data_IF_460398640816
#
_entry.id   IF_460398640816
#
_cell.length_a   1.000
_cell.length_b   1.000
_cell.length_c   1.000
_cell.angle_alpha   90.00
_cell.angle_beta   90.00
_cell.angle_gamma   90.00
#
_symmetry.space_group_name_H-M   'P 1'
#
loop_
_entity.id
_entity.type
_entity.pdbx_description
1 polymer ?
#
# COMPACT_ATOMS: atom_id res chain seq x y z
N UNK A 1 9.13 18.73 17.10
CA UNK A 1 9.31 17.38 16.11
C UNK A 1 10.16 17.08 16.93
N UNK A 2 10.31 15.65 17.76
CA UNK A 2 11.00 15.29 18.93
C UNK A 2 12.65 14.89 18.22
N UNK A 3 12.45 14.71 16.82
CA UNK A 3 13.42 13.68 15.88
C UNK A 3 14.15 15.09 14.87
N UNK A 4 13.82 15.90 14.97
CA UNK A 4 14.09 17.20 14.20
C UNK A 4 14.31 16.37 12.18
N UNK A 5 13.27 15.31 12.55
CA UNK A 5 13.17 14.71 10.77
C UNK A 5 11.45 14.27 10.61
N UNK A 6 10.79 14.35 9.43
CA UNK A 6 9.38 13.72 9.13
C UNK A 6 9.24 12.44 9.52
N UNK A 7 8.14 11.95 10.41
CA UNK A 7 7.82 10.17 10.64
C UNK A 7 8.59 9.10 9.39
N UNK A 8 8.43 9.37 8.23
CA UNK A 8 8.74 8.41 7.50
C UNK A 8 10.24 8.60 7.15
N UNK A 9 10.81 9.92 7.54
CA UNK A 9 12.15 9.97 7.86
C UNK A 9 13.21 9.09 9.19
N UNK A 10 12.19 9.01 10.10
CA UNK A 10 12.27 8.61 11.25
C UNK A 10 12.71 6.79 11.20
N UNK A 11 11.40 6.31 10.41
CA UNK A 11 11.08 4.97 10.16
C UNK A 11 12.33 4.58 9.33
N UNK A 12 13.09 5.02 8.38
CA UNK A 12 14.04 4.97 7.56
C UNK A 12 15.35 4.83 8.24
N UNK A 13 15.27 5.23 9.28
CA UNK A 13 16.92 5.55 9.95
C UNK A 13 16.89 4.50 10.88
N UNK A 14 16.29 4.02 11.21
CA UNK A 14 15.67 2.88 12.45
C UNK A 14 15.71 2.13 11.98
N UNK A 15 16.19 0.87 11.61
CA UNK A 15 15.78 -0.45 11.10
C UNK A 15 14.64 -1.25 12.44
N UNK A 16 15.30 -1.23 13.20
CA UNK A 16 14.12 -1.89 14.51
C UNK A 16 13.16 -1.21 14.46
N UNK A 17 12.51 0.11 14.65
CA UNK A 17 11.23 1.25 13.94
C UNK A 17 10.84 0.56 13.08
N UNK A 18 11.87 0.57 11.86
CA UNK A 18 11.04 0.00 10.39
C UNK A 18 10.19 -1.28 10.56
N UNK A 19 11.04 -2.39 10.81
CA UNK A 19 9.85 -3.06 11.12
C UNK A 19 9.18 -3.47 12.13
N UNK A 20 8.94 -2.63 13.01
CA UNK A 20 8.11 -2.51 13.97
C UNK A 20 7.01 -2.43 13.51
N UNK A 21 7.22 -1.20 12.93
CA UNK A 21 5.89 -0.15 11.90
C UNK A 21 5.15 -1.49 10.66
N UNK A 22 6.15 -1.86 9.96
CA UNK A 22 5.46 -2.46 8.39
C UNK A 22 4.76 -3.57 9.66
N UNK A 23 4.93 -4.27 10.18
CA UNK A 23 4.46 -5.24 11.02
C UNK A 23 3.28 -4.51 11.50
N UNK A 24 3.25 -3.65 11.94
CA UNK A 24 1.76 -3.09 12.68
C UNK A 24 0.76 -2.75 11.59
N UNK A 25 1.30 -1.89 10.32
CA UNK A 25 0.84 -1.87 9.99
C UNK A 25 0.50 -2.86 8.66
N UNK A 26 0.71 -3.57 8.45
CA UNK A 26 0.91 -5.22 7.89
C UNK A 26 -0.43 -5.94 8.58
N UNK A 27 -0.52 -5.76 9.95
CA UNK A 27 -1.48 -6.26 10.60
C UNK A 27 -2.84 -5.52 10.47
N UNK A 28 -2.68 -3.62 10.89
CA UNK A 28 -3.75 -3.16 10.89
C UNK A 28 -4.71 -3.41 9.46
N UNK A 29 -3.65 -3.43 8.39
CA UNK A 29 -4.38 -3.67 6.78
C UNK A 29 -4.86 -4.64 6.67
N UNK A 30 -4.37 -5.76 7.19
CA UNK A 30 -5.04 -6.79 6.84
C UNK A 30 -6.33 -7.01 7.93
N UNK A 31 -6.92 -6.41 8.81
CA UNK A 31 -8.25 -6.46 9.34
C UNK A 31 -9.07 -5.52 8.95
N UNK A 32 -8.50 -4.25 8.40
CA UNK A 32 -8.99 -3.20 8.02
C UNK A 32 -9.71 -3.55 6.34
N UNK A 33 -9.02 -4.57 5.66
CA UNK A 33 -9.19 -4.49 4.65
C UNK A 33 -10.49 -6.08 4.36
N UNK A 34 -10.42 -6.54 5.41
CA UNK A 34 -11.57 -7.52 5.64
C UNK A 34 -12.90 -7.26 5.76
N UNK A 35 -12.74 -5.79 6.38
CA UNK A 35 -13.53 -5.14 6.97
C UNK A 35 -14.53 -4.46 5.61
N UNK A 36 -13.56 -3.60 5.14
CA UNK A 36 -13.82 -3.06 3.67
C UNK A 36 -14.45 -3.96 2.25
N UNK A 37 -13.98 -5.37 2.22
CA UNK A 37 -14.54 -6.10 1.37
C UNK A 37 -16.02 -6.39 2.01
N UNK A 38 -16.02 -6.85 2.99
CA UNK A 38 -17.37 -7.43 3.26
C UNK A 38 -18.18 -6.20 3.57
N UNK A 39 -17.93 -5.39 3.98
CA UNK A 39 -19.01 -4.14 4.26
C UNK A 39 -19.47 -3.00 3.17
N UNK A 40 -18.59 -3.22 2.10
CA UNK A 40 -18.37 -2.45 1.36
C UNK A 40 -17.98 -2.38 -0.27
N UNK A 41 -17.94 -3.93 -0.25
CA UNK A 41 -17.62 -4.66 -1.56
C UNK A 41 -18.61 -4.05 -2.78
N UNK A 42 -20.18 -3.66 -2.66
CA UNK A 42 -20.94 -2.81 -3.52
C UNK A 42 -20.05 -1.61 -3.96
N UNK A 43 -18.79 -0.85 -3.38
CA UNK A 43 -18.61 -0.09 -4.22
C UNK A 43 -17.34 -0.47 -5.19
N UNK A 44 -16.72 -1.49 -4.52
CA UNK A 44 -15.70 -2.48 -5.27
C UNK A 44 -15.83 -2.69 -6.85
N UNK A 45 -17.75 -3.64 -6.66
CA UNK A 45 -17.81 -3.92 -7.41
C UNK A 45 -18.12 -3.14 -9.25
N UNK A 46 -18.60 -1.56 -8.40
CA UNK A 46 -18.51 -1.05 -9.95
C UNK A 46 -17.59 -0.26 -10.50
N UNK A 47 -15.91 -0.62 -9.77
CA UNK A 47 -14.49 -0.42 -10.56
C UNK A 47 -14.22 -1.15 -11.33
N UNK A 48 -12.96 -0.98 -12.39
CA UNK A 48 -12.26 -1.78 -13.05
C UNK A 48 -11.06 -1.46 -12.45
N UNK A 49 -10.47 -0.13 -11.80
CA UNK A 49 -9.02 -0.43 -11.27
C UNK A 49 -8.80 0.42 -10.03
N UNK A 50 -8.45 0.00 -9.34
CA UNK A 50 -7.79 0.45 -8.15
C UNK A 50 -6.06 0.99 -8.12
N UNK A 51 -6.03 2.14 -7.51
CA UNK A 51 -4.33 1.96 -6.81
C UNK A 51 -4.13 2.17 -5.41
N UNK A 52 -3.54 1.58 -5.18
CA UNK A 52 -3.65 1.62 -3.39
C UNK A 52 -2.11 2.71 -3.37
N UNK A 53 -2.28 3.91 -2.83
CA UNK A 53 -1.41 4.87 -2.65
C UNK A 53 -0.62 4.97 -1.29
N UNK A 54 0.66 4.70 -1.33
CA UNK A 54 1.31 4.02 0.20
C UNK A 54 1.55 2.58 0.60
N UNK A 55 0.59 2.01 -0.13
CA UNK A 55 0.42 0.55 -0.01
C UNK A 55 1.21 -0.57 0.69
N UNK A 56 2.81 0.28 0.32
CA UNK A 56 3.80 -0.69 0.92
C UNK A 56 3.83 -2.32 0.11
N UNK A 57 3.76 -3.24 1.01
CA UNK A 57 4.01 -4.88 0.56
C UNK A 57 2.06 -5.21 -0.81
N UNK A 58 1.58 -4.52 -0.46
CA UNK A 58 0.04 -4.02 -1.24
C UNK A 58 -1.08 -5.06 -0.57
N UNK A 59 -1.13 -5.19 1.15
CA UNK A 59 -2.03 -6.16 1.58
C UNK A 59 -2.97 -5.92 1.40
N UNK A 60 -3.74 -4.56 1.22
CA UNK A 60 -5.15 -4.04 1.05
C UNK A 60 -5.23 -4.69 -0.60
N UNK A 61 -4.50 -3.99 -1.38
CA UNK A 61 -4.56 -3.75 -2.66
C UNK A 61 -4.52 -5.79 -3.10
N UNK A 62 -4.22 -6.52 -2.41
CA UNK A 62 -3.99 -7.86 -2.71
C UNK A 62 -5.92 -8.29 -2.40
N UNK A 63 -5.45 -8.09 -1.08
CA UNK A 63 -6.82 -8.28 -0.43
C UNK A 63 -8.40 -7.76 -1.40
N UNK A 64 -8.55 -7.01 -2.39
CA UNK A 64 -9.09 -6.50 -2.91
C UNK A 64 -9.46 -7.18 -3.88
N UNK A 65 -7.91 -7.35 -4.58
CA UNK A 65 -7.62 -8.16 -6.12
C UNK A 65 -8.10 -9.58 -5.60
N UNK A 66 -8.31 -10.46 -4.69
CA UNK A 66 -8.74 -11.62 -4.58
C UNK A 66 -10.40 -11.53 -4.35
N UNK A 67 -11.00 -10.71 -3.64
CA UNK A 67 -12.45 -10.37 -3.53
C UNK A 67 -13.34 -10.26 -4.93
N UNK A 68 -12.32 -9.46 -5.78
CA UNK A 68 -12.45 -8.34 -6.90
C UNK A 68 -12.04 -9.19 -8.19
N UNK A 69 -11.68 -10.24 -8.57
CA UNK A 69 -11.06 -10.67 -9.71
C UNK A 69 -10.64 -9.69 -11.22
N UNK A 70 -12.36 -9.03 -11.36
CA UNK A 70 -12.55 -7.99 -12.40
C UNK A 70 -11.75 -6.96 -12.54
N UNK A 71 -11.06 -6.29 -10.94
CA UNK A 71 -10.62 -5.05 -10.61
C UNK A 71 -8.88 -4.95 -11.20
N UNK A 72 -8.26 -4.08 -11.76
CA UNK A 72 -6.99 -4.15 -11.67
C UNK A 72 -6.54 -3.53 -10.68
N UNK A 73 -5.83 -4.04 -9.52
CA UNK A 73 -5.34 -3.60 -8.53
C UNK A 73 -3.38 -3.18 -8.93
N UNK A 74 -3.27 -2.04 -8.22
CA UNK A 74 -1.66 -1.39 -8.05
C UNK A 74 -1.35 -1.03 -7.12
N UNK A 75 -0.15 -1.04 -6.58
CA UNK A 75 0.34 0.16 -5.52
C UNK A 75 1.29 0.97 -5.45
N UNK A 76 0.68 1.84 -5.62
CA UNK A 76 2.02 2.70 -5.45
C UNK A 76 2.69 3.52 -4.27
N UNK A 77 4.00 3.07 -4.48
CA UNK A 77 4.97 4.00 -3.53
C UNK A 77 6.22 4.05 -3.98
N UNK A 78 7.24 4.70 -2.57
CA UNK A 78 8.94 4.81 -3.26
C UNK A 78 9.36 4.11 -4.17
N UNK A 79 9.94 4.35 -4.82
CA UNK A 79 11.03 3.49 -5.40
C UNK A 79 12.14 2.27 -4.69
N UNK A 80 12.34 2.68 -3.83
CA UNK A 80 13.04 2.00 -2.76
C UNK A 80 12.45 0.91 -2.03
N UNK A 81 10.98 1.23 -1.49
CA UNK A 81 9.66 0.46 -1.68
C UNK A 81 9.26 -0.60 -2.67
N UNK A 82 9.12 0.15 -3.73
CA UNK A 82 8.97 -0.95 -4.96
C UNK A 82 9.80 -1.77 -5.58
N UNK A 83 11.32 -1.29 -4.89
CA UNK A 83 12.60 -2.56 -5.31
C UNK A 83 12.32 -3.92 -4.71
N UNK A 84 12.39 -3.40 -3.15
CA UNK A 84 12.00 -4.57 -2.30
C UNK A 84 11.50 -5.77 -2.48
N UNK A 85 10.11 -5.24 -3.41
CA UNK A 85 8.96 -6.20 -3.15
C UNK A 85 9.66 -7.58 -4.16
N UNK A 86 8.99 -8.08 -3.62
CA UNK A 86 8.86 -9.28 -4.91
C UNK A 86 8.14 -8.96 -5.78
N UNK A 87 8.66 -10.08 -7.10
CA UNK A 87 7.18 -10.35 -8.08
C UNK A 87 5.83 -10.68 -7.86
N UNK A 88 4.51 -9.91 -8.37
CA UNK A 88 3.32 -10.52 -7.62
C UNK A 88 2.55 -10.47 -8.98
N UNK A 89 1.85 -11.71 -9.10
CA UNK A 89 1.08 -12.02 -10.19
C UNK A 89 -0.75 -11.33 -10.24
N UNK A 90 -0.70 -11.14 -8.50
CA UNK A 90 -1.73 -10.36 -7.91
C UNK A 90 -2.55 -8.50 -8.05
N UNK A 91 -1.27 -8.49 -7.78
CA UNK A 91 -1.26 -6.60 -7.85
C UNK A 91 0.55 -6.12 -8.70
N UNK A 92 0.14 -5.29 -9.10
CA UNK A 92 1.23 -4.29 -10.15
C UNK A 92 1.94 -3.17 -9.26
N UNK A 93 3.06 -3.56 -8.68
CA UNK A 93 4.41 -1.99 -8.11
C UNK A 93 4.64 -1.35 -9.39
N UNK A 94 4.38 0.28 -8.82
CA UNK A 94 4.22 0.80 -9.37
C UNK A 94 5.45 2.27 -8.38
N UNK A 95 6.74 2.28 -8.77
CA UNK A 95 7.51 3.16 -7.87
C UNK A 95 7.16 5.09 -8.34
N UNK A 96 7.19 5.75 -7.73
CA UNK A 96 6.98 7.27 -7.49
C UNK A 96 6.49 7.90 -6.29
N UNK A 97 7.04 9.21 -6.68
CA UNK A 97 6.20 9.64 -4.65
C UNK A 97 4.89 10.63 -5.04
N UNK A 98 3.98 10.37 -4.55
CA UNK A 98 2.44 10.67 -4.23
C UNK A 98 2.18 12.39 -4.20
N UNK A 99 3.83 13.06 -3.29
CA UNK A 99 3.60 14.31 -3.42
C UNK A 99 3.87 14.90 -4.56
N UNK A 100 4.94 14.21 -5.44
CA UNK A 100 4.82 14.84 -7.16
C UNK A 100 3.79 14.94 -8.12
N UNK A 101 3.45 15.81 -8.00
CA UNK A 101 2.23 15.77 -9.38
C UNK A 101 3.07 16.23 -10.39
N UNK A 102 2.94 15.72 -12.20
CA UNK A 102 3.96 15.33 -12.35
C UNK A 102 2.63 17.42 -13.21
N UNK A 103 3.50 18.60 -12.79
CA UNK A 103 3.32 19.20 -13.61
C UNK A 103 3.75 19.21 -14.94
N UNK A 104 2.78 19.42 -16.21
CA UNK A 104 3.50 19.23 -17.79
C UNK A 104 4.15 20.39 -17.46
#
# INVERSE_FOLDING_TARGET
MAHGAGFYDVVRRDAAFAVCFDEAMGSDSRFVSEIVVREYGEVLAGVTSLVDVGGHNGTTARAIARAFPHVRCSVLDLPRVVDAMPADDTVEFVAGDMRVHPSG
#
